data_IF_505875370029
#
_entry.id   IF_505875370029
#
_cell.length_a   1.000
_cell.length_b   1.000
_cell.length_c   1.000
_cell.angle_alpha   90.00
_cell.angle_beta   90.00
_cell.angle_gamma   90.00
#
_symmetry.space_group_name_H-M   'P 1'
#
loop_
_entity.id
_entity.type
_entity.pdbx_description
1 polymer ?
#
# COMPACT_ATOMS: atom_id res chain seq x y z
N UNK A 1 16.16 -8.94 19.08
CA UNK A 1 15.42 -8.97 18.03
C UNK A 1 15.42 -10.23 17.07
N UNK A 2 14.12 -11.41 17.14
CA UNK A 2 14.39 -13.03 16.74
C UNK A 2 14.21 -12.42 15.02
N UNK A 3 15.28 -12.96 14.13
CA UNK A 3 14.92 -12.60 12.79
C UNK A 3 13.85 -13.28 12.32
N UNK A 4 12.87 -12.67 11.60
CA UNK A 4 11.55 -13.24 11.12
C UNK A 4 12.08 -14.26 9.98
N UNK A 5 12.88 -14.20 9.31
CA UNK A 5 13.36 -15.71 8.58
C UNK A 5 13.34 -16.84 9.05
N UNK A 6 14.05 -16.43 10.30
CA UNK A 6 14.72 -17.73 11.17
C UNK A 6 13.09 -18.28 11.72
N UNK A 7 12.53 -18.05 12.19
CA UNK A 7 11.00 -17.96 12.69
C UNK A 7 10.43 -18.72 11.24
N UNK A 8 10.17 -17.97 10.44
CA UNK A 8 9.35 -18.41 9.32
C UNK A 8 9.99 -20.16 8.71
N UNK A 9 11.39 -20.19 8.89
CA UNK A 9 11.77 -21.37 8.36
C UNK A 9 11.79 -22.85 9.63
N UNK A 10 11.77 -22.39 10.65
CA UNK A 10 11.59 -22.88 11.83
C UNK A 10 10.01 -24.05 11.79
N UNK A 11 8.89 -22.74 11.67
CA UNK A 11 7.74 -23.36 11.26
C UNK A 11 7.68 -24.11 9.98
N UNK A 12 7.93 -24.20 9.17
CA UNK A 12 8.24 -24.58 8.14
C UNK A 12 8.46 -26.00 8.25
N UNK A 13 9.72 -26.25 9.17
CA UNK A 13 10.07 -27.37 9.57
C UNK A 13 8.99 -28.64 10.35
N UNK A 14 8.62 -27.24 11.09
CA UNK A 14 8.04 -27.99 12.32
C UNK A 14 6.54 -27.88 11.46
N UNK A 15 6.18 -27.67 10.66
CA UNK A 15 4.99 -27.87 10.16
C UNK A 15 5.05 -29.19 8.48
N UNK A 16 6.36 -29.17 7.68
CA UNK A 16 6.68 -30.85 7.40
C UNK A 16 6.85 -31.99 8.36
N UNK A 17 7.27 -31.82 9.34
CA UNK A 17 7.76 -32.90 10.40
C UNK A 17 6.09 -33.06 10.89
N UNK A 18 5.03 -32.07 11.08
CA UNK A 18 3.74 -31.83 11.66
C UNK A 18 2.62 -33.05 10.44
N UNK A 19 3.02 -32.58 8.90
CA UNK A 19 2.50 -33.22 7.45
C UNK A 19 2.84 -34.63 7.59
N UNK A 20 4.28 -34.88 7.97
CA UNK A 20 4.63 -36.41 8.08
C UNK A 20 3.76 -37.34 9.28
N UNK A 21 3.87 -36.57 10.26
CA UNK A 21 3.21 -36.87 11.57
C UNK A 21 1.46 -37.21 11.32
N UNK A 22 0.88 -36.38 10.44
CA UNK A 22 0.16 -36.41 10.39
C UNK A 22 -1.07 -37.06 9.26
N UNK A 23 -0.20 -37.80 8.19
CA UNK A 23 0.08 -38.40 7.46
C UNK A 23 -0.53 -39.66 8.06
N UNK A 24 -1.69 -39.98 8.43
CA UNK A 24 -2.75 -41.32 8.61
C UNK A 24 -2.40 -41.98 7.69
N UNK A 25 -1.49 -43.17 7.92
CA UNK A 25 -1.46 -44.39 6.80
C UNK A 25 -1.91 -43.97 5.04
N UNK A 26 -0.58 -44.46 4.51
CA UNK A 26 -1.11 -44.50 2.88
C UNK A 26 -1.53 -45.52 2.61
N UNK A 27 -2.87 -45.74 2.36
CA UNK A 27 -3.65 -46.38 2.32
C UNK A 27 -3.29 -47.18 0.85
N UNK A 28 -2.41 -46.10 -0.44
CA UNK A 28 -1.61 -46.55 -1.59
C UNK A 28 -0.62 -47.22 -1.40
N UNK A 29 0.06 -47.58 -0.03
CA UNK A 29 1.24 -49.05 -0.12
C UNK A 29 1.00 -49.90 -0.36
N UNK A 30 1.58 -50.79 -0.96
CA UNK A 30 0.70 -52.06 -1.21
C UNK A 30 1.24 -52.78 -0.40
N UNK A 31 0.12 -53.26 0.67
CA UNK A 31 0.56 -54.31 1.63
C UNK A 31 1.27 -55.70 1.55
N UNK A 32 1.96 -55.46 0.61
CA UNK A 32 2.78 -56.85 -0.05
C UNK A 32 4.14 -57.08 -0.05
N UNK A 33 4.39 -56.24 1.55
CA UNK A 33 6.02 -56.51 2.08
C UNK A 33 5.64 -57.29 2.94
N UNK A 34 4.72 -58.65 3.40
CA UNK A 34 5.04 -59.28 4.44
C UNK A 34 4.89 -61.12 3.44
N UNK A 35 6.78 -61.19 3.64
CA UNK A 35 6.99 -62.33 3.69
C UNK A 35 6.63 -62.95 2.04
N UNK A 36 8.00 -62.94 1.32
CA UNK A 36 8.30 -64.29 0.34
C UNK A 36 8.82 -65.65 1.10
N UNK A 37 7.52 -65.89 0.94
CA UNK A 37 7.51 -67.61 1.45
C UNK A 37 7.30 -68.76 0.39
N UNK A 38 8.09 -69.05 -0.37
CA UNK A 38 8.08 -70.09 -1.30
C UNK A 38 7.26 -71.28 -0.90
N UNK A 39 6.38 -71.10 -1.29
CA UNK A 39 5.54 -72.55 -1.40
C UNK A 39 4.64 -72.18 -2.95
N UNK A 40 5.20 -73.14 -3.55
CA UNK A 40 4.52 -73.66 -5.09
C UNK A 40 3.02 -74.48 -4.70
N UNK A 41 1.79 -73.99 -5.21
CA UNK A 41 1.02 -74.30 -5.27
C UNK A 41 1.02 -75.14 -6.70
N UNK A 42 0.55 -76.57 -6.48
CA UNK A 42 0.24 -77.87 -7.73
C UNK A 42 -0.94 -77.33 -7.90
N UNK A 43 -1.47 -76.43 -8.75
CA UNK A 43 -2.39 -77.05 -10.23
C UNK A 43 -3.82 -77.99 -10.08
N UNK A 44 -4.50 -77.23 -9.11
CA UNK A 44 -5.53 -77.38 -8.80
C UNK A 44 -6.69 -76.39 -8.94
N UNK A 45 -7.63 -76.43 -10.52
CA UNK A 45 -8.37 -74.78 -10.75
C UNK A 45 -9.61 -74.26 -9.82
N UNK A 46 -8.98 -73.22 -9.64
CA UNK A 46 -10.51 -71.93 -9.89
C UNK A 46 -9.64 -70.92 -10.23
N UNK A 47 -9.46 -70.21 -11.22
CA UNK A 47 -8.95 -69.39 -12.03
C UNK A 47 -9.74 -68.37 -12.18
N UNK A 48 -9.90 -67.40 -10.74
CA UNK A 48 -10.65 -65.99 -11.65
C UNK A 48 -9.89 -65.20 -10.69
N UNK A 49 -9.38 -64.76 -9.14
CA UNK A 49 -8.29 -64.41 -8.35
C UNK A 49 -6.80 -64.20 -8.63
N UNK A 50 -6.41 -64.44 -9.55
CA UNK A 50 -4.67 -64.44 -9.56
C UNK A 50 -4.60 -63.05 -10.55
N UNK A 51 -5.56 -63.29 -11.59
CA UNK A 51 -5.54 -61.84 -12.54
C UNK A 51 -5.32 -60.14 -12.21
N UNK A 52 -6.02 -60.07 -10.93
CA UNK A 52 -6.23 -58.96 -10.29
C UNK A 52 -5.37 -58.01 -9.53
N UNK A 53 -3.83 -59.27 -9.05
CA UNK A 53 -3.04 -59.03 -8.21
C UNK A 53 -2.14 -58.18 -8.41
N UNK A 54 -1.98 -58.16 -10.18
CA UNK A 54 -0.39 -57.23 -10.99
C UNK A 54 -0.79 -56.16 -10.71
N UNK A 55 -2.07 -55.36 -11.11
CA UNK A 55 -2.19 -54.46 -10.74
C UNK A 55 -3.83 -53.86 -10.58
N UNK A 56 -3.41 -53.36 -9.16
CA UNK A 56 -4.79 -53.12 -8.36
C UNK A 56 -5.08 -51.18 -8.74
N UNK A 57 -6.12 -51.31 -9.95
CA UNK A 57 -6.71 -50.37 -9.93
C UNK A 57 -7.98 -50.15 -8.99
N UNK A 58 -8.47 -48.53 -8.68
CA UNK A 58 -9.32 -48.98 -7.32
C UNK A 58 -10.79 -49.43 -7.79
N UNK A 59 -11.13 -48.87 -9.16
CA UNK A 59 -12.37 -50.00 -9.35
C UNK A 59 -12.50 -51.48 -9.32
N UNK A 60 -11.21 -52.41 -9.57
CA UNK A 60 -11.43 -53.76 -9.70
C UNK A 60 -11.23 -53.88 -7.71
N UNK A 61 -11.11 -52.77 -7.10
CA UNK A 61 -10.35 -52.91 -5.57
C UNK A 61 -12.10 -53.28 -5.15
N UNK A 62 -13.07 -51.86 -5.50
CA UNK A 62 -14.17 -52.25 -5.61
C UNK A 62 -15.14 -53.38 -5.78
N UNK A 63 -14.68 -53.65 -6.96
CA UNK A 63 -15.43 -55.33 -7.17
C UNK A 63 -15.00 -56.37 -6.72
N UNK A 64 -13.75 -56.59 -6.34
CA UNK A 64 -13.64 -57.77 -5.07
C UNK A 64 -14.22 -57.66 -3.48
N UNK A 65 -14.25 -56.31 -3.51
CA UNK A 65 -15.01 -56.45 -2.61
C UNK A 65 -16.08 -56.32 -1.96
N UNK A 66 -17.21 -56.05 -3.28
CA UNK A 66 -18.47 -56.78 -3.52
C UNK A 66 -18.31 -58.04 -3.55
N UNK A 67 -17.78 -58.79 -4.44
CA UNK A 67 -17.56 -60.22 -4.50
C UNK A 67 -16.95 -60.69 -3.38
N UNK A 68 -16.13 -60.35 -2.70
CA UNK A 68 -15.71 -60.94 -1.08
C UNK A 68 -16.79 -61.13 -0.31
N UNK A 69 -17.48 -59.80 0.06
CA UNK A 69 -18.73 -59.56 0.41
C UNK A 69 -19.71 -60.93 0.38
N UNK A 70 -19.99 -60.87 -0.68
CA UNK A 70 -20.63 -61.71 -1.11
C UNK A 70 -20.65 -63.09 -0.94
N UNK A 71 -19.71 -63.81 -1.31
CA UNK A 71 -18.82 -65.18 -1.01
C UNK A 71 -18.72 -65.34 0.38
N UNK A 72 -18.57 -63.95 1.33
CA UNK A 72 -18.07 -64.32 2.68
C UNK A 72 -19.65 -64.41 3.40
N UNK A 73 -21.10 -63.54 3.13
CA UNK A 73 -22.63 -63.93 3.03
C UNK A 73 -22.55 -65.13 3.02
N UNK A 74 -22.65 -65.67 1.79
CA UNK A 74 -23.25 -67.25 1.77
C UNK A 74 -22.12 -68.55 2.29
N UNK A 75 -20.75 -68.05 2.68
CA UNK A 75 -20.51 -69.00 3.68
C UNK A 75 -20.78 -68.63 4.73
N UNK A 76 -21.14 -67.75 5.53
CA UNK A 76 -21.66 -67.67 6.40
C UNK A 76 -22.59 -68.13 6.91
N UNK A 77 -23.73 -67.88 5.80
CA UNK A 77 -25.12 -68.74 5.86
C UNK A 77 -24.91 -69.90 5.86
N UNK A 78 -24.61 -70.67 4.99
CA UNK A 78 -24.59 -71.97 4.50
C UNK A 78 -23.59 -72.76 5.97
N UNK A 79 -22.92 -71.90 6.62
CA UNK A 79 -22.39 -72.57 8.11
C UNK A 79 -22.85 -72.35 9.42
N UNK A 80 -23.56 -71.09 9.34
CA UNK A 80 -24.73 -70.87 10.31
C UNK A 80 -25.87 -72.36 10.51
N UNK A 81 -26.62 -72.30 8.71
CA UNK A 81 -27.26 -73.45 8.23
C UNK A 81 -26.64 -74.81 8.47
N UNK A 82 -25.56 -75.16 8.25
CA UNK A 82 -24.92 -76.64 8.69
C UNK A 82 -24.58 -76.68 9.92
N UNK A 83 -24.16 -75.46 11.05
CA UNK A 83 -23.99 -76.11 12.25
C UNK A 83 -25.52 -76.38 12.94
N UNK A 84 -26.36 -75.64 12.79
CA UNK A 84 -27.77 -75.54 13.24
C UNK A 84 -28.11 -76.64 12.97
N UNK A 85 -28.70 -77.07 11.83
CA UNK A 85 -28.75 -78.48 11.49
C UNK A 85 -28.05 -79.30 12.57
N UNK A 86 -26.64 -79.51 12.19
CA UNK A 86 -25.89 -80.59 13.34
C UNK A 86 -26.08 -80.20 14.60
N UNK A 87 -26.19 -79.46 14.97
CA UNK A 87 -26.52 -79.12 16.85
C UNK A 87 -28.42 -79.50 16.57
N UNK A 88 -28.94 -79.41 16.05
CA UNK A 88 -30.31 -79.73 16.29
C UNK A 88 -30.56 -81.49 16.05
N UNK A 89 -29.58 -82.41 14.99
CA UNK A 89 -29.61 -83.58 15.45
C UNK A 89 -29.08 -83.87 16.04
N UNK A 90 -27.81 -83.46 16.79
CA UNK A 90 -27.32 -83.81 17.85
C UNK A 90 -27.95 -83.26 19.14
N UNK A 91 -28.59 -82.84 19.44
CA UNK A 91 -29.83 -82.27 20.52
C UNK A 91 -30.78 -83.32 20.74
N UNK A 92 -31.48 -83.72 19.12
CA UNK A 92 -32.71 -84.91 19.24
C UNK A 92 -31.73 -86.54 19.25
N UNK A 93 -30.89 -86.34 18.82
CA UNK A 93 -30.15 -87.87 18.74
C UNK A 93 -29.53 -88.25 20.29
N UNK A 94 -28.75 -87.04 20.87
CA UNK A 94 -28.33 -87.34 21.96
C UNK A 94 -29.05 -88.23 23.40
N UNK A 95 -27.90 -89.04 24.06
CA UNK A 95 -28.64 -89.58 25.29
C UNK A 95 -28.24 -88.89 25.87
N UNK A 96 -28.79 -88.53 26.84
CA UNK A 96 -30.16 -88.16 27.07
C UNK A 96 -31.12 -86.88 25.88
N UNK A 97 -31.74 -86.88 25.19
CA UNK A 97 -32.23 -86.07 24.36
C UNK A 97 -32.41 -84.52 25.27
N UNK A 98 -31.84 -83.61 25.00
CA UNK A 98 -31.58 -82.72 25.05
C UNK A 98 -33.05 -81.57 24.68
N UNK A 99 -33.86 -81.49 25.74
CA UNK A 99 -35.31 -80.70 25.82
C UNK A 99 -35.11 -79.55 26.68
N UNK A 100 -35.12 -78.77 25.95
CA UNK A 100 -34.81 -77.04 25.92
C UNK A 100 -36.69 -77.03 27.21
N UNK A 101 -36.05 -76.55 28.66
CA UNK A 101 -37.63 -76.53 29.24
C UNK A 101 -38.38 -75.11 29.40
N UNK A 102 -38.74 -75.16 29.39
CA UNK A 102 -39.79 -73.91 29.11
C UNK A 102 -39.07 -72.64 29.92
N UNK A 103 -38.32 -73.10 31.50
CA UNK A 103 -37.99 -72.36 32.20
C UNK A 103 -36.73 -71.55 31.77
N UNK A 104 -36.06 -72.84 31.13
CA UNK A 104 -34.41 -72.34 30.85
C UNK A 104 -34.83 -71.55 29.41
N UNK A 105 -35.64 -71.43 28.08
CA UNK A 105 -35.67 -70.66 27.34
C UNK A 105 -36.59 -69.12 28.31
N UNK A 106 -37.14 -68.88 28.87
CA UNK A 106 -37.98 -67.74 29.57
C UNK A 106 -36.21 -66.96 30.32
N UNK A 107 -35.54 -67.86 31.31
CA UNK A 107 -34.27 -67.38 31.82
C UNK A 107 -33.07 -66.77 30.47
N UNK A 108 -33.11 -67.66 28.91
CA UNK A 108 -32.62 -67.02 27.93
C UNK A 108 -33.16 -65.73 27.32
N UNK A 109 -34.24 -65.61 27.40
CA UNK A 109 -35.20 -64.74 26.54
C UNK A 109 -34.60 -63.47 27.80
N UNK A 110 -34.58 -63.70 28.98
CA UNK A 110 -34.45 -62.55 30.02
C UNK A 110 -32.80 -62.10 29.24
N UNK A 111 -31.51 -62.99 29.61
CA UNK A 111 -30.80 -62.33 29.33
C UNK A 111 -30.37 -61.76 28.23
N UNK A 112 -30.91 -62.65 26.91
CA UNK A 112 -30.66 -61.66 25.72
C UNK A 112 -31.79 -60.50 25.44
N UNK A 113 -32.80 -60.28 26.14
CA UNK A 113 -33.65 -58.85 26.46
C UNK A 113 -32.34 -57.92 27.15
N UNK A 114 -31.38 -58.26 28.10
CA UNK A 114 -31.00 -57.30 28.74
C UNK A 114 -29.52 -57.57 28.19
N UNK A 115 -28.91 -58.42 26.80
CA UNK A 115 -27.51 -58.00 26.57
C UNK A 115 -28.08 -57.16 25.33
N UNK A 116 -29.44 -57.63 24.77
CA UNK A 116 -30.20 -56.48 23.53
C UNK A 116 -29.93 -55.03 23.92
N UNK A 117 -30.76 -54.90 25.29
CA UNK A 117 -30.50 -53.45 25.42
C UNK A 117 -28.97 -52.82 25.53
N UNK A 118 -28.40 -53.16 26.18
CA UNK A 118 -27.07 -52.94 26.72
C UNK A 118 -26.21 -53.19 25.28
N UNK A 119 -26.58 -53.69 24.12
CA UNK A 119 -25.82 -53.42 22.76
C UNK A 119 -26.50 -52.44 21.82
N UNK A 120 -27.83 -52.19 22.21
CA UNK A 120 -28.58 -50.45 21.90
C UNK A 120 -27.73 -49.51 22.40
N UNK A 121 -27.90 -50.06 23.63
CA UNK A 121 -27.03 -48.79 24.19
C UNK A 121 -25.83 -48.32 24.04
N UNK A 122 -24.92 -49.34 23.87
CA UNK A 122 -23.19 -49.18 23.18
C UNK A 122 -23.46 -48.58 21.96
N UNK A 123 -24.28 -48.85 21.01
CA UNK A 123 -23.99 -48.55 19.62
C UNK A 123 -24.68 -47.89 19.51
N UNK A 124 -25.86 -46.63 20.70
CA UNK A 124 -25.81 -45.21 20.48
C UNK A 124 -24.94 -44.37 20.38
N UNK A 125 -23.89 -44.94 21.75
CA UNK A 125 -22.61 -44.35 22.66
C UNK A 125 -21.52 -44.02 21.37
N UNK A 126 -21.33 -45.25 20.75
CA UNK A 126 -20.91 -45.41 19.10
C UNK A 126 -21.26 -44.18 18.10
N UNK A 127 -22.76 -43.84 17.72
CA UNK A 127 -23.13 -42.77 17.14
C UNK A 127 -22.52 -42.02 17.20
N UNK A 128 -22.86 -41.33 18.92
CA UNK A 128 -22.76 -39.91 19.60
C UNK A 128 -21.04 -39.70 19.10
N UNK A 129 -20.48 -40.50 19.76
CA UNK A 129 -18.78 -40.55 18.96
C UNK A 129 -18.42 -40.36 17.89
N UNK A 130 -18.70 -41.08 16.83
CA UNK A 130 -18.58 -41.09 15.80
C UNK A 130 -18.88 -39.69 15.08
N UNK A 131 -20.40 -39.00 15.65
CA UNK A 131 -20.72 -37.65 15.02
C UNK A 131 -19.68 -36.04 15.77
N UNK A 132 -19.51 -36.69 16.74
CA UNK A 132 -18.74 -35.61 17.49
C UNK A 132 -17.49 -35.61 16.73
N UNK A 133 -16.79 -37.12 16.62
CA UNK A 133 -15.66 -37.19 15.95
C UNK A 133 -15.68 -36.43 14.24
N UNK A 134 -16.97 -36.61 13.76
CA UNK A 134 -16.74 -35.76 12.46
C UNK A 134 -16.71 -34.32 12.75
N UNK A 135 -18.03 -34.29 13.46
CA UNK A 135 -17.88 -32.12 13.56
C UNK A 135 -16.72 -31.69 14.14
N UNK A 136 -15.62 -32.57 15.13
CA UNK A 136 -14.25 -32.15 15.26
C UNK A 136 -13.53 -32.10 14.17
N UNK A 137 -13.60 -33.13 13.60
CA UNK A 137 -12.45 -32.99 12.47
C UNK A 137 -12.71 -32.10 11.21
N UNK A 138 -14.52 -31.99 10.95
CA UNK A 138 -14.75 -30.71 9.79
C UNK A 138 -14.09 -29.80 10.57
N UNK A 139 -14.58 -29.19 11.74
CA UNK A 139 -14.02 -27.98 12.63
C UNK A 139 -12.33 -27.72 12.56
N UNK A 140 -11.57 -28.60 12.87
CA UNK A 140 -10.35 -28.99 12.77
C UNK A 140 -9.38 -28.60 10.93
N UNK A 141 -10.09 -29.52 10.01
CA UNK A 141 -9.80 -28.93 8.39
C UNK A 141 -10.18 -27.66 8.25
N UNK A 142 -11.23 -26.92 8.92
CA UNK A 142 -11.41 -25.12 8.39
C UNK A 142 -10.35 -24.61 8.94
N UNK A 143 -9.97 -24.86 10.44
CA UNK A 143 -9.01 -23.82 11.07
C UNK A 143 -7.70 -24.02 10.37
N UNK A 144 -7.84 -25.54 9.79
CA UNK A 144 -6.08 -25.62 9.21
C UNK A 144 -5.57 -24.98 7.83
N UNK A 145 -7.01 -25.28 7.28
CA UNK A 145 -7.29 -24.16 5.90
C UNK A 145 -6.61 -22.62 6.10
N UNK A 146 -7.48 -21.49 7.54
CA UNK A 146 -7.40 -20.77 7.67
C UNK A 146 -5.91 -20.41 8.16
N UNK A 147 -5.16 -21.15 8.85
CA UNK A 147 -3.60 -21.24 9.01
C UNK A 147 -2.45 -21.26 8.01
N UNK A 148 -3.34 -22.24 6.83
CA UNK A 148 -2.53 -22.43 5.87
C UNK A 148 -2.59 -20.93 5.07
N UNK A 149 -3.61 -20.02 4.88
CA UNK A 149 -4.02 -19.35 4.21
C UNK A 149 -2.85 -17.83 4.70
N UNK A 150 -3.13 -18.16 6.35
CA UNK A 150 -1.89 -16.92 7.21
C UNK A 150 -1.12 -17.38 6.30
N UNK A 151 -0.40 -18.28 6.23
CA UNK A 151 1.24 -18.65 6.35
C UNK A 151 1.25 -18.22 5.06
N UNK A 152 0.24 -18.26 3.75
CA UNK A 152 1.07 -18.07 2.71
C UNK A 152 0.44 -16.77 2.63
N UNK A 153 0.20 -15.58 3.18
CA UNK A 153 0.56 -14.48 3.68
C UNK A 153 1.30 -13.89 4.26
N UNK A 154 2.08 -14.29 5.07
CA UNK A 154 3.24 -14.30 6.02
C UNK A 154 4.18 -14.21 4.70
N UNK A 155 4.47 -15.46 4.22
CA UNK A 155 5.08 -15.66 3.48
C UNK A 155 5.33 -14.59 1.98
N UNK A 156 4.56 -14.00 1.78
CA UNK A 156 4.90 -12.64 0.59
C UNK A 156 5.03 -11.49 1.34
N UNK A 157 4.58 -10.86 2.63
CA UNK A 157 5.08 -10.09 3.53
C UNK A 157 6.71 -9.67 3.35
N UNK A 158 7.74 -10.48 3.58
CA UNK A 158 8.94 -10.14 3.54
C UNK A 158 9.35 -9.69 2.51
N UNK A 159 8.85 -10.10 1.09
CA UNK A 159 9.44 -9.97 -0.49
C UNK A 159 8.66 -7.96 -0.31
N UNK A 160 7.22 -7.95 -0.21
CA UNK A 160 6.26 -6.62 -0.07
C UNK A 160 7.40 -5.56 1.13
N UNK A 161 7.80 -6.19 1.54
CA UNK A 161 9.10 -5.19 3.02
C UNK A 161 9.64 -4.80 2.04
N UNK A 162 10.88 -5.37 1.66
CA UNK A 162 12.16 -5.24 0.61
C UNK A 162 11.44 -4.06 -0.32
N UNK A 163 10.36 -4.47 -0.80
CA UNK A 163 10.31 -3.74 -2.30
C UNK A 163 9.64 -2.33 -1.96
N UNK A 164 9.00 -2.01 -0.33
CA UNK A 164 8.72 -1.07 0.11
C UNK A 164 10.03 -0.17 0.79
N UNK A 165 10.91 -1.18 1.17
CA UNK A 165 12.02 0.00 1.88
C UNK A 165 13.22 0.22 0.54
N UNK A 166 12.97 -0.53 -0.57
CA UNK A 166 13.70 -0.04 -1.82
C UNK A 166 12.79 1.28 -2.11
N UNK A 167 11.91 0.79 -2.19
CA UNK A 167 11.32 2.47 -3.17
C UNK A 167 11.12 3.04 -2.14
N UNK A 168 11.12 3.16 -0.50
CA UNK A 168 11.36 4.46 0.36
C UNK A 168 13.15 5.00 0.24
N UNK A 169 13.90 4.06 0.22
CA UNK A 169 15.51 4.05 -0.28
C UNK A 169 15.37 4.89 -1.41
N UNK A 170 14.73 4.56 -2.63
CA UNK A 170 14.87 5.31 -3.87
C UNK A 170 14.62 6.64 -3.78
N UNK A 171 13.51 6.99 -3.30
CA UNK A 171 12.68 8.17 -3.08
C UNK A 171 13.40 8.70 -2.40
N UNK A 172 13.84 8.48 -0.96
CA UNK A 172 15.52 9.40 -0.26
C UNK A 172 16.32 9.94 -1.02
N UNK A 173 16.98 8.76 -1.86
CA UNK A 173 17.46 9.37 -2.58
C UNK A 173 17.96 9.84 -3.63
N UNK A 174 16.25 10.32 -4.77
CA UNK A 174 15.81 11.21 -5.30
C UNK A 174 15.89 12.99 -4.15
N UNK A 175 14.76 12.42 -3.50
CA UNK A 175 14.88 13.43 -2.81
C UNK A 175 16.50 14.59 -2.39
N UNK A 176 17.43 13.65 -1.64
CA UNK A 176 19.02 14.08 -1.32
C UNK A 176 19.21 14.50 -2.72
N UNK A 177 19.09 13.70 -3.97
CA UNK A 177 19.83 14.63 -5.23
C UNK A 177 19.35 15.55 -5.64
N UNK A 178 17.89 15.63 -5.64
CA UNK A 178 16.78 17.10 -6.08
C UNK A 178 17.39 18.30 -4.68
N UNK A 179 17.71 17.83 -3.57
CA UNK A 179 18.55 19.09 -2.64
C UNK A 179 19.47 19.33 -2.96
N UNK A 180 20.72 18.52 -3.34
CA UNK A 180 22.06 18.70 -3.78
C UNK A 180 22.20 19.38 -5.38
N UNK A 181 21.01 19.10 -6.47
CA UNK A 181 21.40 20.37 -7.34
C UNK A 181 21.88 21.21 -7.06
N UNK A 182 23.07 21.98 -7.35
CA UNK A 182 23.39 23.21 -7.79
C UNK A 182 22.95 24.35 -8.61
N UNK A 183 21.45 23.91 -8.80
CA UNK A 183 20.81 24.62 -10.31
C UNK A 183 20.39 26.04 -9.57
N UNK A 184 20.61 27.59 -10.03
CA UNK A 184 20.26 28.34 -9.02
C UNK A 184 18.36 28.39 -9.20
N UNK A 185 17.81 27.00 -9.94
CA UNK A 185 16.06 27.34 -10.09
C UNK A 185 15.79 26.40 -8.93
N UNK A 186 17.33 25.74 -8.17
CA UNK A 186 16.83 24.94 -7.05
C UNK A 186 15.70 25.72 -6.20
N UNK A 187 14.99 26.75 -5.95
CA UNK A 187 14.06 27.12 -5.21
C UNK A 187 12.35 25.99 -4.90
N UNK A 188 12.65 25.79 -5.77
CA UNK A 188 11.76 24.42 -5.91
C UNK A 188 12.05 22.92 -5.18
N UNK A 189 13.19 23.23 -4.99
CA UNK A 189 13.45 21.50 -4.17
C UNK A 189 13.65 22.02 -2.81
N UNK A 190 13.39 23.25 -2.26
CA UNK A 190 13.85 23.33 -0.73
C UNK A 190 12.65 22.61 0.26
N UNK A 191 13.20 22.21 0.99
CA UNK A 191 12.12 21.61 2.50
C UNK A 191 11.19 22.63 2.67
N UNK A 192 10.00 22.39 2.96
CA UNK A 192 8.95 23.46 3.71
C UNK A 192 9.20 24.46 4.23
N UNK A 193 10.02 24.29 5.76
CA UNK A 193 10.87 25.46 6.90
C UNK A 193 11.23 26.65 5.67
N UNK A 194 12.24 26.41 4.63
CA UNK A 194 12.88 27.12 4.07
C UNK A 194 12.52 27.86 2.51
N UNK A 195 11.73 27.11 2.43
CA UNK A 195 10.02 27.68 1.38
C UNK A 195 9.30 29.06 2.12
N UNK A 196 8.74 28.34 3.05
CA UNK A 196 8.13 29.56 3.64
C UNK A 196 9.00 30.45 4.49
N UNK A 197 10.54 30.43 5.00
CA UNK A 197 11.10 31.34 4.99
C UNK A 197 11.51 32.31 3.99
N UNK A 198 11.82 32.05 2.93
CA UNK A 198 11.46 32.56 1.38
C UNK A 198 11.07 33.37 0.85
N UNK A 199 9.36 32.78 1.00
CA UNK A 199 8.16 33.10 0.87
C UNK A 199 8.31 34.67 2.19
N UNK A 200 8.56 34.49 3.37
CA UNK A 200 8.65 35.61 4.34
C UNK A 200 9.51 36.87 3.74
N UNK A 201 10.68 36.55 3.24
CA UNK A 201 11.93 37.35 2.94
C UNK A 201 11.35 37.90 1.81
N UNK A 202 10.13 37.32 0.59
CA UNK A 202 10.25 38.24 -0.46
C UNK A 202 8.55 38.70 -0.14
N UNK A 203 7.88 38.42 0.83
CA UNK A 203 6.73 39.45 1.45
C UNK A 203 7.33 40.49 2.02
N UNK A 204 8.42 40.63 2.36
CA UNK A 204 8.89 41.45 3.62
C UNK A 204 9.70 42.58 2.39
N UNK A 205 10.01 41.95 1.38
CA UNK A 205 11.05 42.85 -0.28
C UNK A 205 9.66 43.49 -0.72
N UNK A 206 8.44 42.96 -1.29
CA UNK A 206 7.78 43.14 -1.37
C UNK A 206 6.62 44.55 -0.79
N UNK A 207 6.92 44.34 0.38
CA UNK A 207 6.05 45.12 1.07
C UNK A 207 6.95 46.72 1.54
N UNK A 208 8.01 46.42 1.30
CA UNK A 208 9.48 47.46 1.42
C UNK A 208 9.11 48.34 0.58
N UNK A 209 9.24 48.00 -1.15
CA UNK A 209 8.89 48.21 -2.21
C UNK A 209 7.69 49.05 -2.34
N UNK A 210 6.72 48.66 -2.24
CA UNK A 210 5.26 48.81 -2.31
C UNK A 210 5.21 50.21 -1.39
N UNK A 211 6.21 50.72 -0.10
CA UNK A 211 6.26 51.73 0.70
C UNK A 211 7.13 52.46 -0.31
N UNK A 212 8.02 52.16 -0.64
CA UNK A 212 8.76 53.25 -1.67
C UNK A 212 8.45 53.55 -2.76
N UNK A 213 7.25 53.19 -3.46
CA UNK A 213 6.62 53.25 -4.94
C UNK A 213 5.49 54.36 -4.07
N UNK A 214 4.75 54.18 -2.60
CA UNK A 214 3.84 54.92 -2.10
C UNK A 214 4.48 56.25 -1.86
N UNK A 215 5.97 56.23 -1.25
CA UNK A 215 6.25 57.14 -0.71
C UNK A 215 6.98 58.34 -1.88
N UNK A 216 7.66 57.91 -3.40
CA UNK A 216 7.60 58.63 -4.92
C UNK A 216 6.55 59.00 -5.15
N UNK A 217 5.41 58.07 -5.32
CA UNK A 217 4.33 58.70 -5.38
C UNK A 217 3.71 59.90 -5.26
N UNK A 218 3.92 59.74 -3.40
CA UNK A 218 3.37 61.43 -2.58
C UNK A 218 4.27 62.41 -2.96
N UNK A 219 5.66 62.25 -3.17
CA UNK A 219 6.65 63.44 -3.62
C UNK A 219 6.85 63.50 -4.97
N UNK A 220 6.03 62.97 -5.99
CA UNK A 220 5.83 62.88 -7.05
C UNK A 220 5.25 64.48 -7.52
N UNK A 221 3.60 64.67 -7.11
CA UNK A 221 2.95 65.74 -7.31
C UNK A 221 3.61 67.40 -7.14
N UNK A 222 4.72 67.06 -5.89
CA UNK A 222 5.15 68.29 -4.84
C UNK A 222 6.37 68.78 -6.04
N UNK A 223 7.16 67.42 -6.40
CA UNK A 223 8.30 67.85 -7.57
C UNK A 223 7.69 68.23 -9.12
N UNK A 224 6.52 67.53 -9.42
CA UNK A 224 6.28 68.40 -10.44
C UNK A 224 5.57 69.54 -10.79
N UNK A 225 5.23 70.56 -8.85
CA UNK A 225 4.62 71.94 -9.07
C UNK A 225 6.13 72.75 -8.92
N UNK A 226 7.18 72.14 -8.05
CA UNK A 226 8.16 72.94 -8.13
C UNK A 226 8.98 72.71 -9.50
N UNK A 227 9.07 71.64 -10.29
CA UNK A 227 9.65 72.07 -11.95
C UNK A 227 8.62 72.84 -12.88
N UNK A 228 7.50 73.27 -12.56
CA UNK A 228 6.48 74.06 -13.44
C UNK A 228 7.09 75.33 -12.66
N UNK A 229 7.48 75.15 -11.40
CA UNK A 229 7.18 76.92 -10.59
C UNK A 229 8.86 77.10 -11.24
N UNK A 230 9.81 76.76 -11.64
CA UNK A 230 11.42 77.22 -12.35
C UNK A 230 11.26 76.87 -13.71
N UNK A 231 10.33 75.88 -14.01
CA UNK A 231 9.88 76.47 -15.46
C UNK A 231 9.22 78.54 -16.38
N UNK A 232 8.26 78.51 -15.41
CA UNK A 232 7.49 79.71 -15.23
C UNK A 232 8.93 80.92 -14.88
N UNK A 233 9.56 80.69 -14.34
CA UNK A 233 10.85 81.41 -13.64
C UNK A 233 12.12 81.56 -14.52
N UNK A 234 12.50 80.56 -15.13
CA UNK A 234 13.01 80.52 -16.07
C UNK A 234 12.32 81.15 -17.85
N UNK A 235 11.30 80.90 -18.04
CA UNK A 235 10.42 81.67 -19.07
C UNK A 235 10.34 83.28 -19.33
N UNK A 236 10.30 83.23 -17.72
CA UNK A 236 10.19 85.39 -17.38
C UNK A 236 12.04 85.41 -17.38
N UNK A 237 12.81 84.87 -16.84
CA UNK A 237 13.92 85.66 -17.68
C UNK A 237 14.83 85.05 -18.55
N UNK A 238 13.80 84.62 -19.51
CA UNK A 238 14.16 84.05 -21.58
C UNK A 238 13.11 85.41 -21.80
N UNK A 239 12.24 85.45 -21.09
CA UNK A 239 11.91 87.10 -21.78
C UNK A 239 12.44 88.16 -21.56
N UNK A 240 13.10 88.32 -20.29
CA UNK A 240 13.82 89.29 -20.20
C UNK A 240 15.18 89.69 -20.73
N UNK A 241 15.81 88.22 -20.73
CA UNK A 241 17.01 88.13 -21.85
C UNK A 241 16.45 88.76 -23.29
N UNK A 242 15.59 88.32 -23.86
CA UNK A 242 15.26 88.67 -24.75
C UNK A 242 15.14 90.20 -25.56
N UNK A 243 14.36 90.76 -24.34
CA UNK A 243 14.35 92.18 -23.85
C UNK A 243 15.52 92.98 -24.32
N UNK A 244 16.54 92.42 -23.20
CA UNK A 244 17.50 92.99 -22.62
C UNK A 244 18.12 92.81 -24.08
N UNK A 245 18.46 91.93 -24.99
CA UNK A 245 19.30 91.78 -26.15
C UNK A 245 18.41 92.72 -26.98
N UNK A 246 17.39 92.79 -27.15
CA UNK A 246 16.35 93.78 -28.04
C UNK A 246 17.16 95.24 -27.90
N UNK A 247 16.85 95.33 -26.44
CA UNK A 247 17.19 97.05 -26.26
C UNK A 247 18.68 97.03 -26.68
N UNK A 248 20.04 96.43 -26.35
CA UNK A 248 21.51 96.26 -26.52
C UNK A 248 21.48 96.69 -27.67
N UNK A 249 20.41 95.43 -28.30
CA UNK A 249 20.71 96.18 -30.25
C UNK A 249 20.12 96.96 -30.84
N UNK A 250 19.26 97.51 -30.84
CA UNK A 250 18.45 98.78 -30.61
C UNK A 250 19.39 100.30 -30.70
N UNK A 251 20.08 100.33 -29.05
CA UNK A 251 20.93 101.35 -28.68
C UNK A 251 22.42 100.97 -29.41
N UNK A 252 22.83 99.94 -29.77
CA UNK A 252 23.77 99.78 -31.02
C UNK A 252 23.32 99.92 -31.99
N UNK A 253 22.50 99.82 -32.55
CA UNK A 253 21.81 100.99 -33.77
C UNK A 253 21.43 102.04 -33.29
N UNK A 254 21.02 102.41 -32.82
CA UNK A 254 21.13 103.86 -32.64
C UNK A 254 22.70 104.66 -32.64
N UNK A 255 23.73 104.48 -31.88
CA UNK A 255 24.69 104.33 -31.77
C UNK A 255 25.52 104.67 -33.28
N UNK A 256 25.08 103.71 -34.11
CA UNK A 256 25.68 103.19 -35.32
C UNK A 256 25.13 104.53 -36.50
N UNK A 257 23.97 104.31 -36.24
CA UNK A 257 23.14 105.16 -37.20
C UNK A 257 23.19 107.11 -36.91
N UNK A 258 23.85 107.46 -35.71
CA UNK A 258 24.50 108.55 -35.51
C UNK A 258 23.48 109.97 -34.41
N UNK A 259 22.38 108.78 -34.37
CA UNK A 259 21.47 109.23 -33.23
C UNK A 259 22.58 109.67 -31.84
N UNK A 260 22.57 110.86 -31.50
CA UNK A 260 23.25 111.49 -30.51
C UNK A 260 22.03 110.89 -29.01
N UNK A 261 22.78 110.26 -28.62
CA UNK A 261 22.00 110.05 -26.99
C UNK A 261 21.29 110.86 -26.23
N UNK A 262 20.05 111.46 -25.95
CA UNK A 262 19.31 112.30 -25.49
C UNK A 262 20.32 113.43 -24.72
N UNK A 263 21.12 112.46 -23.55
CA UNK A 263 21.69 113.05 -22.55
C UNK A 263 22.95 113.36 -22.85
N UNK A 264 23.57 113.20 -24.27
CA UNK A 264 24.73 113.97 -24.61
C UNK A 264 24.15 115.40 -25.18
N UNK A 265 22.97 115.45 -25.77
CA UNK A 265 22.74 116.32 -25.98
C UNK A 265 21.81 117.38 -24.85
N UNK A 266 21.67 116.82 -24.07
CA UNK A 266 20.81 117.38 -22.61
C UNK A 266 22.30 118.10 -21.95
N UNK A 267 23.73 117.32 -22.26
CA UNK A 267 24.71 117.47 -21.40
C UNK A 267 25.24 118.91 -22.16
N UNK A 268 25.30 118.47 -23.63
CA UNK A 268 25.68 119.75 -24.80
C UNK A 268 24.75 121.22 -24.28
N UNK A 269 23.67 121.14 -24.02
CA UNK A 269 22.29 122.19 -23.74
C UNK A 269 22.66 122.96 -22.67
N UNK A 270 22.90 121.70 -20.98
CA UNK A 270 23.69 122.11 -19.77
C UNK A 270 24.66 122.85 -20.18
N UNK A 271 25.99 122.75 -20.76
CA UNK A 271 27.57 123.19 -20.94
C UNK A 271 27.12 124.35 -21.61
N UNK A 272 26.27 124.57 -22.35
CA UNK A 272 25.99 125.85 -23.39
C UNK A 272 25.28 126.98 -22.23
N UNK A 273 24.80 126.23 -21.43
CA UNK A 273 23.73 126.98 -20.55
C UNK A 273 24.74 127.67 -19.73
N UNK A 274 26.13 126.47 -19.38
CA UNK A 274 26.74 126.84 -18.06
C UNK A 274 27.78 128.24 -19.09
N UNK A 275 28.17 128.07 -20.24
CA UNK A 275 28.68 128.83 -20.91
C UNK A 275 28.53 130.31 -20.90
N UNK A 276 26.85 130.43 -21.22
CA UNK A 276 26.17 131.72 -21.43
C UNK A 276 25.75 132.20 -20.21
N UNK A 277 26.09 131.43 -18.63
CA UNK A 277 26.08 131.45 -17.46
C UNK A 277 27.48 132.25 -17.26
N UNK A 278 28.61 132.09 -17.52
CA UNK A 278 29.74 132.25 -17.13
C UNK A 278 30.03 133.58 -18.41
N UNK A 279 29.89 133.65 -19.40
CA UNK A 279 29.91 134.56 -20.23
C UNK A 279 29.19 136.11 -19.38
N UNK A 280 27.61 136.07 -18.75
CA UNK A 280 27.22 136.82 -18.20
C UNK A 280 27.43 137.73 -16.99
N UNK A 281 28.68 136.69 -16.39
CA UNK A 281 28.72 136.25 -14.72
C UNK A 281 30.21 137.27 -14.78
N UNK A 282 31.27 137.60 -16.56
CA UNK A 282 32.42 138.01 -16.14
C UNK A 282 33.60 137.38 -15.39
N UNK A 283 34.10 136.68 -15.65
CA UNK A 283 35.73 136.08 -14.91
C UNK A 283 35.84 135.39 -15.84
#
# INVERSE_FOLDING_TARGET
MADPQLLLQQLEREQGDLKKQLTIIRISEPISDVGNTDFSPSKRGSDVSISTLNDPTPASLESDLTHYKELFSKLRFSYLEQVTKEKFLRAIVGDPPLVVGHNENVELESQLAEVKAELKSRKEEARLMIEEMETMSRELARRYKNVETQMAQLSSLPESIENLESTIAGLRAKQVAGMTSSDPRSSQNLPLPATLALLSEREAELAALNRQILAVQNSLPRKIREAETTERECSVLERRKTEAINQAREARRKKEQGESDGLEEMGRWYKGAEQIMNQVLGA
#
